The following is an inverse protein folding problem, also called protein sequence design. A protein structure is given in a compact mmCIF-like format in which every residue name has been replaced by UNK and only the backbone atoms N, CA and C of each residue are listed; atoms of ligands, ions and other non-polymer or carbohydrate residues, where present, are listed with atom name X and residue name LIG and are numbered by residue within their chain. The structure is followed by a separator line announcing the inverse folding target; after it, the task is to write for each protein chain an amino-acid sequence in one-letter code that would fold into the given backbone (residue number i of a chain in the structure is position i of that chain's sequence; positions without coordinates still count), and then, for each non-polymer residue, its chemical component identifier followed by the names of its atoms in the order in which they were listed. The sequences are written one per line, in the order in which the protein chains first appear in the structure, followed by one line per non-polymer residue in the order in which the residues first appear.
data_IF_236671790516
#
_entry.id   IF_236671790516
#
_cell.length_a   1.000
_cell.length_b   1.000
_cell.length_c   1.000
_cell.angle_alpha   90.00
_cell.angle_beta   90.00
_cell.angle_gamma   90.00
#
_symmetry.space_group_name_H-M   'P 1'
#
loop_
_entity.id
_entity.type
_entity.pdbx_description
1 polymer ?
#
# COMPACT_ATOMS: atom_id res chain seq x y z
N UNK A 1 -5.14 -0.79 16.70
CA UNK A 1 -5.81 0.10 15.68
C UNK A 1 -4.64 0.25 15.20
N UNK A 2 -4.42 0.13 13.38
CA UNK A 2 -2.88 0.37 12.58
C UNK A 2 -3.44 2.26 12.03
N UNK A 3 -2.55 3.02 12.30
CA UNK A 3 -2.59 4.44 11.89
C UNK A 3 -1.51 4.89 11.35
N UNK A 4 -2.30 5.10 10.11
CA UNK A 4 -1.43 5.73 9.35
C UNK A 4 -1.36 7.55 8.97
N UNK A 5 -0.81 8.39 9.32
CA UNK A 5 -1.22 10.00 9.27
C UNK A 5 0.01 10.27 9.25
N UNK A 6 0.05 11.89 8.34
CA UNK A 6 1.19 12.80 7.91
C UNK A 6 2.27 12.16 8.25
N UNK A 7 2.66 10.71 7.21
CA UNK A 7 3.48 10.18 6.75
C UNK A 7 4.45 9.24 7.92
N UNK A 8 3.70 9.08 9.35
CA UNK A 8 4.00 7.97 9.88
C UNK A 8 3.02 7.05 10.44
N UNK A 9 3.52 6.41 10.89
CA UNK A 9 3.00 4.67 11.08
C UNK A 9 2.80 4.58 12.76
N UNK A 10 1.62 3.86 13.48
CA UNK A 10 1.78 3.77 14.65
C UNK A 10 0.88 2.84 14.74
N UNK A 11 0.75 1.91 16.02
CA UNK A 11 0.19 1.27 16.55
C UNK A 11 -0.93 1.61 17.96
N UNK A 12 -1.84 2.20 17.76
CA UNK A 12 -3.18 2.66 18.43
C UNK A 12 -2.46 4.07 18.79
N UNK A 13 -3.67 4.87 18.76
CA UNK A 13 -3.54 6.40 18.24
C UNK A 13 -2.72 7.44 19.71
N UNK A 14 -2.66 6.26 20.64
CA UNK A 14 -1.65 7.14 21.89
C UNK A 14 -0.58 6.50 22.79
N UNK A 15 -0.04 5.95 21.65
CA UNK A 15 1.07 4.94 23.06
C UNK A 15 2.11 4.50 22.67
N UNK A 16 2.95 4.80 21.22
CA UNK A 16 3.81 3.51 20.85
C UNK A 16 4.76 5.05 19.53
N UNK A 17 6.46 5.04 19.81
CA UNK A 17 7.08 5.32 19.27
C UNK A 17 6.51 4.99 17.63
N UNK A 18 5.83 5.73 17.04
CA UNK A 18 5.97 5.08 15.47
C UNK A 18 6.54 5.46 14.75
N UNK A 19 6.78 5.05 13.18
CA UNK A 19 7.92 5.10 12.39
C UNK A 19 7.19 6.07 11.39
N UNK A 20 8.16 6.08 10.71
CA UNK A 20 8.72 7.25 9.36
C UNK A 20 7.90 6.18 8.24
N UNK A 21 6.71 6.91 7.41
CA UNK A 21 6.44 5.75 6.17
C UNK A 21 5.82 6.79 4.76
N UNK A 22 6.40 6.74 3.74
CA UNK A 22 7.15 5.56 2.48
C UNK A 22 8.52 5.04 3.86
N UNK A 23 8.96 3.72 3.29
CA UNK A 23 10.17 3.84 3.84
C UNK A 23 11.05 3.36 2.46
N UNK A 24 10.78 3.77 1.28
CA UNK A 24 11.13 3.42 0.14
C UNK A 24 12.19 4.40 0.08
N UNK A 25 13.61 4.08 -0.30
CA UNK A 25 14.57 4.98 -0.17
C UNK A 25 14.51 6.57 -0.76
N UNK A 26 14.40 7.31 -0.18
CA UNK A 26 14.75 9.04 -0.62
C UNK A 26 13.97 9.60 -1.72
N UNK A 27 12.53 9.85 -0.30
CA UNK A 27 11.77 10.71 -1.25
C UNK A 27 12.61 12.50 -1.07
N UNK A 28 13.90 12.69 -1.90
CA UNK A 28 14.24 14.02 -2.17
C UNK A 28 14.35 14.50 -0.74
N UNK A 29 14.67 14.56 0.12
CA UNK A 29 14.56 15.08 1.98
C UNK A 29 13.08 15.76 1.74
N UNK A 30 11.54 15.17 0.70
CA UNK A 30 10.61 16.08 0.46
C UNK A 30 9.35 15.28 1.24
N UNK A 31 8.52 16.10 1.68
CA UNK A 31 7.14 15.02 2.50
C UNK A 31 6.87 14.32 0.63
N UNK A 32 6.19 13.43 1.32
CA UNK A 32 5.31 12.58 0.78
C UNK A 32 3.79 13.46 0.48
N UNK A 33 3.63 13.47 -0.92
CA UNK A 33 2.19 13.87 -0.87
C UNK A 33 1.40 12.69 -1.70
N UNK A 34 0.21 12.36 -1.14
CA UNK A 34 -0.48 11.46 -1.71
C UNK A 34 -0.93 12.00 -3.07
N UNK A 35 -1.47 10.83 -4.11
CA UNK A 35 -1.68 11.11 -5.24
C UNK A 35 -3.84 11.22 -5.08
N UNK A 36 -4.35 11.68 -5.80
CA UNK A 36 -5.59 11.50 -5.47
C UNK A 36 -6.25 9.41 -5.26
N UNK A 37 -5.70 9.01 -6.13
CA UNK A 37 -5.82 7.58 -5.79
C UNK A 37 -4.95 6.69 -4.45
N UNK A 38 -5.16 6.08 -3.47
CA UNK A 38 -3.81 5.29 -3.13
C UNK A 38 -4.55 3.68 -3.16
N UNK A 39 -3.72 2.53 -2.96
CA UNK A 39 -4.22 1.50 -3.10
C UNK A 39 -3.68 0.84 -1.78
N UNK A 40 -4.72 0.50 -0.68
CA UNK A 40 -4.46 -0.40 0.62
C UNK A 40 -4.03 -1.80 0.22
N UNK A 41 -3.17 -2.21 0.50
CA UNK A 41 -3.12 -3.84 0.07
C UNK A 41 -2.57 -4.70 1.20
N UNK A 42 -3.82 -5.08 1.76
CA UNK A 42 -3.86 -6.22 2.86
C UNK A 42 -3.50 -7.34 2.54
N UNK A 43 -2.55 -7.90 3.30
CA UNK A 43 -1.96 -9.57 3.24
C UNK A 43 -1.98 -9.93 4.63
N UNK A 44 -3.15 -11.30 4.46
CA UNK A 44 -3.34 -12.09 6.04
C UNK A 44 -2.49 -13.10 5.84
N UNK A 45 -1.61 -13.46 5.14
CA UNK A 45 -0.98 -14.70 4.50
C UNK A 45 0.30 -14.37 5.17
N UNK A 46 0.93 -13.37 4.79
CA UNK A 46 2.06 -13.03 5.60
C UNK A 46 2.16 -12.27 6.49
N UNK A 47 0.58 -11.55 6.87
CA UNK A 47 0.35 -10.43 7.54
C UNK A 47 0.81 -9.11 7.83
N UNK A 48 0.73 -8.64 6.79
CA UNK A 48 1.03 -7.07 6.84
C UNK A 48 -0.06 -6.53 5.62
N UNK A 49 0.62 -5.01 6.05
CA UNK A 49 -0.53 -4.05 5.54
C UNK A 49 0.49 -3.46 4.68
N UNK A 50 0.10 -2.62 3.38
CA UNK A 50 0.70 -2.03 2.71
C UNK A 50 0.38 -1.33 1.85
N UNK A 51 0.90 0.10 1.17
CA UNK A 51 0.34 0.50 -0.16
C UNK A 51 1.13 1.12 -1.24
N UNK A 52 0.48 1.51 -1.99
CA UNK A 52 0.71 2.05 -3.32
C UNK A 52 -0.10 3.10 -4.03
N UNK A 53 0.74 3.78 -5.09
CA UNK A 53 -0.11 4.47 -5.91
C UNK A 53 -0.29 4.17 -7.03
N UNK A 54 -0.81 4.67 -8.04
CA UNK A 54 -0.51 4.43 -9.57
C UNK A 54 0.69 4.18 -9.96
N UNK A 55 1.90 4.77 -9.48
CA UNK A 55 2.62 5.10 -10.33
C UNK A 55 3.79 4.25 -9.54
N UNK A 56 3.80 3.80 -8.31
CA UNK A 56 4.62 3.60 -7.05
C UNK A 56 4.04 2.70 -5.53
N UNK A 57 4.68 1.67 -5.86
CA UNK A 57 4.83 0.71 -4.65
C UNK A 57 5.65 1.52 -3.16
N UNK A 58 4.81 1.68 -2.53
CA UNK A 58 5.00 2.26 -1.26
C UNK A 58 5.76 1.51 -0.33
N UNK A 59 6.13 0.44 -0.05
CA UNK A 59 6.63 -0.73 1.00
C UNK A 59 5.53 -1.12 1.90
N UNK A 60 6.22 -1.76 3.10
CA UNK A 60 5.32 -2.33 4.13
C UNK A 60 5.01 -1.01 5.23
N UNK A 61 3.98 -0.89 5.72
CA UNK A 61 3.25 0.03 6.45
C UNK A 61 3.23 -0.60 7.49
N UNK A 62 2.66 -2.22 7.95
CA UNK A 62 2.66 -3.18 8.98
C UNK A 62 2.97 -4.16 8.98
N UNK A 63 3.37 -4.52 10.30
CA UNK A 63 3.66 -6.26 10.48
C UNK A 63 3.31 -6.81 11.37
N UNK A 64 2.89 -8.25 11.71
CA UNK A 64 1.88 -8.91 12.67
C UNK A 64 0.65 -8.93 13.16
N UNK A 65 0.36 -8.77 11.52
CA UNK A 65 -1.50 -8.61 11.56
C UNK A 65 -2.21 -10.04 11.20
N UNK A 66 -1.10 -11.30 10.67
CA UNK A 66 -1.72 -12.71 10.67
C UNK A 66 -2.41 -13.31 11.88
N UNK A 67 -4.06 -13.66 11.59
CA UNK A 67 -4.88 -14.32 12.53
C UNK A 67 -5.91 -12.70 13.12
N UNK A 68 -5.65 -11.62 12.61
CA UNK A 68 -6.48 -10.53 13.15
C UNK A 68 -7.65 -10.17 12.25
N UNK A 69 -8.61 -10.00 12.94
CA UNK A 69 -9.20 -9.33 12.03
C UNK A 69 -9.48 -7.92 12.19
N UNK A 70 -9.36 -7.24 11.02
CA UNK A 70 -9.24 -5.93 10.84
C UNK A 70 -10.20 -5.39 9.65
N UNK A 71 -10.70 -3.95 9.71
CA UNK A 71 -11.58 -3.19 8.84
C UNK A 71 -10.85 -2.17 8.31
N UNK A 72 -11.60 -1.87 6.98
CA UNK A 72 -10.97 -0.42 6.45
C UNK A 72 -11.29 0.35 7.20
N UNK A 73 -10.64 1.68 7.37
CA UNK A 73 -11.02 3.07 8.07
C UNK A 73 -10.91 3.77 7.34
N UNK A 74 -11.11 4.99 7.35
CA UNK A 74 -10.78 6.80 6.63
C UNK A 74 -11.19 7.91 7.92
N UNK A 75 -10.22 8.46 8.05
CA UNK A 75 -10.82 9.72 8.97
C UNK A 75 -10.44 10.76 8.17
N UNK A 76 -11.45 11.93 8.30
CA UNK A 76 -11.09 13.22 7.61
C UNK A 76 -11.44 14.29 8.32
N UNK A 77 -10.75 15.54 8.80
CA UNK A 77 -11.47 16.65 9.54
C UNK A 77 -11.04 17.86 8.14
N UNK A 78 -11.64 17.77 7.19
CA UNK A 78 -11.94 18.50 6.46
C UNK A 78 -13.36 18.85 5.69
N UNK A 79 -13.68 20.02 5.43
CA UNK A 79 -15.27 19.87 5.19
C UNK A 79 -14.93 20.08 3.69
N UNK A 80 -16.09 19.38 3.75
CA UNK A 80 -16.43 18.94 1.74
C UNK A 80 -15.23 18.02 1.09
N UNK A 81 -14.95 16.78 2.24
CA UNK A 81 -13.91 16.20 1.82
C UNK A 81 -15.25 14.79 1.37
N UNK A 82 -14.76 14.76 0.22
CA UNK A 82 -15.41 13.04 -0.62
C UNK A 82 -14.51 12.20 -0.72
N UNK A 83 -15.02 10.70 0.04
CA UNK A 83 -13.70 9.61 0.00
C UNK A 83 -14.65 8.77 -0.50
N UNK A 84 -14.04 8.13 -1.97
CA UNK A 84 -14.39 6.61 -2.20
C UNK A 84 -13.83 5.38 -1.93
N UNK A 85 -14.46 4.69 -0.96
CA UNK A 85 -13.47 3.32 -1.21
C UNK A 85 -13.99 2.09 -2.09
N UNK A 86 -13.22 1.55 -2.72
CA UNK A 86 -13.57 0.60 -3.85
C UNK A 86 -12.90 -0.21 -3.46
N UNK A 87 -13.67 -1.75 -3.26
CA UNK A 87 -12.97 -3.17 -3.02
C UNK A 87 -12.73 -3.63 -4.42
N UNK A 88 -11.21 -3.98 -4.87
CA UNK A 88 -10.76 -4.07 -5.56
C UNK A 88 -10.27 -5.78 -5.98
N UNK A 89 -10.86 -6.58 -5.19
CA UNK A 89 -10.69 -8.21 -5.12
C UNK A 89 -9.60 -8.62 -4.02
N UNK A 90 -9.57 -9.78 -4.15
CA UNK A 90 -8.65 -11.10 -3.50
C UNK A 90 -7.50 -11.07 -4.21
N UNK A 91 -6.37 -11.44 -4.05
CA UNK A 91 -5.56 -11.98 -4.71
C UNK A 91 -5.60 -13.75 -4.28
N UNK A 92 -6.05 -14.86 -4.78
CA UNK A 92 -6.33 -15.91 -4.45
C UNK A 92 -4.29 -16.28 -4.18
N UNK A 93 -4.38 -17.33 -3.03
CA UNK A 93 -2.91 -17.71 -2.63
C UNK A 93 -2.36 -18.80 -3.91
N UNK A 94 -3.26 -18.87 -5.06
CA UNK A 94 -3.18 -20.19 -6.08
C UNK A 94 -1.97 -19.60 -6.83
N UNK A 95 -1.34 -20.75 -7.27
CA UNK A 95 -0.33 -20.09 -7.86
C UNK A 95 -0.73 -19.46 -9.73
N UNK A 96 -0.06 -18.78 -10.07
CA UNK A 96 -0.50 -17.84 -11.07
C UNK A 96 -0.87 -18.96 -12.39
N UNK A 97 -2.06 -18.91 -13.34
CA UNK A 97 -1.59 -19.56 -14.53
C UNK A 97 -0.66 -19.50 -15.28
N UNK A 98 -0.58 -20.52 -16.21
CA UNK A 98 0.90 -20.67 -17.41
C UNK A 98 0.29 -19.43 -18.00
N UNK A 99 -0.50 -18.98 -18.60
CA UNK A 99 -0.81 -17.81 -19.42
C UNK A 99 -0.81 -16.54 -18.40
N UNK A 100 -1.51 -16.11 -17.48
CA UNK A 100 -1.02 -14.98 -16.68
C UNK A 100 0.71 -14.98 -16.06
N UNK A 101 1.27 -15.73 -15.74
CA UNK A 101 2.97 -16.22 -15.81
C UNK A 101 3.35 -15.09 -16.86
N UNK A 102 3.29 -16.05 -18.12
CA UNK A 102 3.71 -15.57 -19.69
C UNK A 102 3.53 -14.29 -19.38
N UNK A 103 2.17 -13.81 -19.39
CA UNK A 103 1.77 -12.28 -19.53
C UNK A 103 2.91 -11.44 -18.71
N UNK A 104 2.40 -11.36 -17.23
CA UNK A 104 3.42 -11.07 -16.44
C UNK A 104 4.94 -11.19 -17.11
N UNK A 105 5.53 -12.21 -17.65
CA UNK A 105 6.48 -11.98 -17.58
C UNK A 105 7.32 -11.00 -19.08
N UNK A 106 6.16 -10.88 -19.92
CA UNK A 106 5.98 -10.13 -20.86
C UNK A 106 6.23 -8.89 -20.79
N UNK A 107 4.93 -8.21 -19.69
CA UNK A 107 4.69 -6.80 -19.31
C UNK A 107 5.88 -6.55 -18.80
N UNK A 108 6.69 -6.82 -17.49
CA UNK A 108 7.99 -6.85 -17.08
C UNK A 108 8.81 -6.58 -18.08
N UNK A 109 9.07 -7.54 -19.07
CA UNK A 109 10.65 -6.60 -20.28
C UNK A 109 10.00 -5.52 -20.83
N UNK A 110 8.43 -5.48 -21.10
CA UNK A 110 8.31 -3.92 -22.05
C UNK A 110 8.59 -2.94 -20.99
N UNK A 111 8.12 -2.98 -19.76
CA UNK A 111 8.52 -2.30 -19.16
C UNK A 111 9.96 -1.43 -18.38
N UNK A 112 10.62 -2.94 -18.59
CA UNK A 112 12.46 -2.26 -18.17
C UNK A 112 12.48 -1.58 -19.99
N UNK A 113 12.16 -2.05 -20.94
CA UNK A 113 12.47 -1.27 -22.13
C UNK A 113 12.26 -0.16 -22.24
N UNK A 114 10.78 0.17 -22.37
CA UNK A 114 10.31 1.66 -21.84
C UNK A 114 11.43 2.60 -21.28
N UNK A 115 11.79 2.20 -20.11
CA UNK A 115 12.84 3.04 -18.75
C UNK A 115 14.25 2.91 -19.63
N UNK A 116 14.43 1.93 -20.76
CA UNK A 116 15.89 2.32 -21.45
C UNK A 116 15.89 3.38 -22.36
N UNK A 117 14.81 4.28 -22.77
CA UNK A 117 14.61 4.92 -24.10
C UNK A 117 14.76 6.17 -23.56
#
# INVERSE_FOLDING_TARGET
MCVLERNQCGFNAQHDAGWRYPTVELLDRRPFFASEDIYCILDMDEGYLSFATNNKYLGVAFRGLKGKTLYPIVSCVWGQCEITMKYLGVCEPEPPSLMEACRNSILERLEKRKRTC
#
